data_IF_709260740099
#
_entry.id   IF_709260740099
#
_cell.length_a   1.000
_cell.length_b   1.000
_cell.length_c   1.000
_cell.angle_alpha   90.00
_cell.angle_beta   90.00
_cell.angle_gamma   90.00
#
_symmetry.space_group_name_H-M   'P 1'
#
loop_
_entity.id
_entity.type
_entity.pdbx_description
1 polymer ?
#
# COMPACT_ATOMS: atom_id res chain seq x y z
N UNK A 1 16.19 2.80 6.76
CA UNK A 1 14.73 3.17 5.63
C UNK A 1 15.54 2.86 4.87
N UNK A 2 14.34 1.71 3.89
CA UNK A 2 13.82 0.87 2.87
C UNK A 2 13.00 1.96 1.92
N UNK A 3 13.05 1.51 0.74
CA UNK A 3 12.67 2.13 -0.63
C UNK A 3 12.35 0.85 -1.46
N UNK A 4 11.25 0.31 -1.86
CA UNK A 4 10.36 -0.37 -2.79
C UNK A 4 9.46 0.36 -3.73
N UNK A 5 9.44 -0.16 -4.80
CA UNK A 5 8.79 0.22 -5.71
C UNK A 5 7.58 -1.21 -6.22
N UNK A 6 6.26 -0.91 -5.81
CA UNK A 6 5.37 -2.05 -6.25
C UNK A 6 3.99 -1.71 -6.74
N UNK A 7 3.65 -2.58 -7.92
CA UNK A 7 2.74 -2.14 -8.78
C UNK A 7 1.52 -2.53 -7.92
N UNK A 8 0.72 -2.13 -7.54
CA UNK A 8 -0.96 -2.50 -6.83
C UNK A 8 -1.96 -2.73 -7.64
N UNK A 9 -3.24 -2.85 -7.16
CA UNK A 9 -4.31 -2.68 -8.03
C UNK A 9 -4.68 -1.40 -7.25
N UNK A 10 -5.57 -0.41 -7.84
CA UNK A 10 -5.86 1.28 -7.22
C UNK A 10 -6.87 0.96 -5.91
N UNK A 11 -7.52 -0.02 -5.90
CA UNK A 11 -8.42 -0.37 -4.68
C UNK A 11 -7.53 -0.78 -3.31
N UNK A 12 -6.70 -1.61 -3.68
CA UNK A 12 -5.53 -1.95 -2.79
C UNK A 12 -4.90 -0.89 -2.01
N UNK A 13 -4.22 0.23 -2.69
CA UNK A 13 -3.73 1.34 -2.40
C UNK A 13 -4.34 2.09 -1.78
N UNK A 14 -5.90 2.09 -2.21
CA UNK A 14 -6.16 2.99 -1.39
C UNK A 14 -6.72 2.76 -0.14
N UNK A 15 -6.85 1.27 0.25
CA UNK A 15 -7.09 0.85 1.36
C UNK A 15 -5.54 1.20 2.55
N UNK A 16 -4.34 0.86 1.63
CA UNK A 16 -2.96 1.12 2.17
C UNK A 16 -3.14 2.43 2.62
N UNK A 17 -3.52 3.30 1.64
CA UNK A 17 -3.37 4.84 2.18
C UNK A 17 -4.64 5.05 3.31
N UNK A 18 -5.46 4.69 3.44
CA UNK A 18 -6.33 4.50 4.95
C UNK A 18 -6.27 4.00 5.60
N UNK A 19 -5.23 2.82 5.62
CA UNK A 19 -4.33 2.28 6.91
C UNK A 19 -3.30 3.18 7.24
N UNK A 20 -2.33 3.45 7.20
CA UNK A 20 -1.77 4.35 6.95
C UNK A 20 -1.77 5.41 7.85
N UNK A 21 -2.84 6.18 7.18
CA UNK A 21 -3.29 7.32 7.87
C UNK A 21 -4.21 7.25 9.45
N UNK A 22 -4.91 5.93 9.45
CA UNK A 22 -6.06 5.57 10.35
C UNK A 22 -4.97 5.65 11.92
N UNK A 23 -3.81 4.42 11.27
CA UNK A 23 -2.85 4.38 12.40
C UNK A 23 -1.71 4.79 12.40
N UNK A 24 -2.08 5.96 11.50
CA UNK A 24 -0.69 7.13 11.98
C UNK A 24 1.01 6.22 11.59
N UNK A 25 0.99 5.69 10.76
CA UNK A 25 2.45 4.70 10.38
C UNK A 25 3.18 5.62 9.68
N UNK A 26 4.21 5.64 9.90
CA UNK A 26 5.89 6.14 9.34
C UNK A 26 6.00 5.45 8.12
N UNK A 27 5.28 5.55 7.03
CA UNK A 27 5.02 4.90 5.90
C UNK A 27 4.94 6.50 4.77
N UNK A 28 6.46 6.68 3.82
CA UNK A 28 5.88 7.41 2.97
C UNK A 28 5.14 7.12 1.54
N UNK A 29 4.44 7.35 1.04
CA UNK A 29 3.81 7.04 -0.52
C UNK A 29 3.68 8.08 -1.41
N UNK A 30 4.54 7.52 -2.56
CA UNK A 30 4.18 8.47 -4.13
C UNK A 30 3.86 7.61 -5.03
N UNK A 31 2.32 8.12 -5.37
CA UNK A 31 1.59 7.41 -6.28
C UNK A 31 1.90 7.50 -7.87
N UNK A 32 2.27 6.89 -8.65
CA UNK A 32 2.34 6.96 -10.01
C UNK A 32 0.96 7.05 -10.53
N UNK A 33 0.87 7.21 -12.23
CA UNK A 33 -0.11 7.01 -12.76
C UNK A 33 -0.87 5.62 -13.06
N UNK A 34 -2.15 5.73 -12.97
CA UNK A 34 -2.62 4.74 -12.87
C UNK A 34 -2.81 4.07 -14.79
N UNK A 35 -2.90 2.76 -14.95
CA UNK A 35 -2.91 2.00 -16.17
C UNK A 35 -3.64 0.45 -15.69
N UNK A 36 -4.76 0.61 -16.13
CA UNK A 36 -5.23 -0.80 -16.30
C UNK A 36 -6.18 -1.04 -14.89
N UNK A 37 -6.16 -0.10 -14.44
CA UNK A 37 -6.53 -0.43 -12.83
C UNK A 37 -5.45 -0.81 -12.00
N UNK A 38 -4.56 -0.20 -12.33
CA UNK A 38 -3.17 -0.66 -11.75
C UNK A 38 -1.86 0.74 -11.51
N UNK A 39 -1.29 0.61 -10.52
CA UNK A 39 -0.93 1.92 -9.58
C UNK A 39 0.32 0.98 -9.74
N UNK A 40 1.82 2.16 -10.17
CA UNK A 40 3.16 1.93 -9.33
C UNK A 40 2.97 3.01 -8.32
N UNK A 41 3.55 2.00 -7.24
CA UNK A 41 3.63 3.00 -5.87
C UNK A 41 5.15 2.83 -5.43
N UNK A 42 5.79 4.25 -5.04
CA UNK A 42 6.75 3.98 -4.36
C UNK A 42 6.59 4.01 -2.68
N UNK A 43 7.15 3.56 -1.74
CA UNK A 43 6.88 2.89 -0.75
C UNK A 43 8.29 3.37 0.01
N UNK A 44 8.49 4.56 0.92
CA UNK A 44 9.49 4.99 1.88
C UNK A 44 8.64 4.30 3.38
N UNK A 45 9.43 3.54 3.68
CA UNK A 45 9.19 2.96 5.29
C UNK A 45 10.50 2.70 6.25
N UNK A 46 10.56 2.54 7.32
CA UNK A 46 11.82 2.07 8.33
C UNK A 46 11.75 0.67 8.64
N UNK A 47 10.07 0.05 8.96
CA UNK A 47 10.17 -1.23 9.10
C UNK A 47 9.55 -2.15 7.90
N UNK A 48 10.02 -3.15 7.29
CA UNK A 48 9.92 -4.01 6.17
C UNK A 48 8.62 -5.09 6.94
N UNK A 49 8.59 -5.39 7.98
CA UNK A 49 7.49 -6.10 8.54
C UNK A 49 5.84 -5.39 8.96
N UNK A 50 6.65 -4.47 8.96
CA UNK A 50 5.14 -3.40 8.26
C UNK A 50 4.36 -2.92 7.71
N UNK A 51 5.72 -2.48 6.35
CA UNK A 51 4.76 -2.40 5.02
C UNK A 51 4.04 -3.69 4.52
N UNK A 52 4.76 -4.98 5.14
CA UNK A 52 4.61 -6.38 4.35
C UNK A 52 2.96 -6.46 5.06
N UNK A 53 2.74 -6.32 6.52
CA UNK A 53 1.35 -6.23 7.19
C UNK A 53 0.72 -5.69 6.68
N UNK A 54 0.66 -4.21 6.30
CA UNK A 54 -0.09 -3.39 5.96
C UNK A 54 -0.59 -3.76 4.29
N UNK A 55 -0.10 -4.21 3.26
CA UNK A 55 -0.28 -4.75 2.50
C UNK A 55 -1.23 -5.71 2.06
N UNK A 56 -0.30 -7.27 2.99
CA UNK A 56 -1.10 -8.17 2.64
C UNK A 56 -2.67 -7.92 3.33
N UNK A 57 -3.06 -7.10 4.74
CA UNK A 57 -3.82 -6.74 5.33
C UNK A 57 -5.38 -6.18 3.93
N UNK A 58 -4.53 -5.20 3.45
CA UNK A 58 -5.22 -4.57 2.57
C UNK A 58 -5.48 -5.59 1.30
N UNK A 59 -4.62 -5.98 1.13
CA UNK A 59 -4.76 -7.12 -0.24
C UNK A 59 -6.45 -8.15 0.09
N UNK A 60 -6.16 -8.77 1.54
CA UNK A 60 -7.19 -9.60 2.29
C UNK A 60 -8.20 -8.93 2.29
N UNK A 61 -8.79 -8.01 2.69
CA UNK A 61 -9.90 -6.93 2.85
C UNK A 61 -10.71 -6.86 1.59
N UNK A 62 -9.68 -6.73 0.18
CA UNK A 62 -10.03 -6.41 -0.88
C UNK A 62 -10.94 -7.20 -1.44
N UNK A 63 -10.09 -8.55 -1.51
CA UNK A 63 -10.22 -10.01 -2.12
C UNK A 63 -11.52 -10.84 -1.26
N UNK A 64 -10.96 -10.55 -0.25
CA UNK A 64 -11.75 -12.34 1.34
C UNK A 64 -13.56 -10.85 1.46
N UNK A 65 -13.63 -10.29 0.66
CA UNK A 65 -14.91 -9.78 0.04
C UNK A 65 -16.32 -11.06 -0.02
N UNK A 66 -16.75 -11.50 1.45
CA UNK A 66 -17.83 -12.55 0.99
C UNK A 66 -18.81 -12.75 0.04
#
# INVERSE_FOLDING_TARGET
>A
MFKDIIELDKQVVDRIVDKVHENNLEIEMEMGVVKDGMVKVLFLYEDPELLQSVINESVTEEYDLP
#
